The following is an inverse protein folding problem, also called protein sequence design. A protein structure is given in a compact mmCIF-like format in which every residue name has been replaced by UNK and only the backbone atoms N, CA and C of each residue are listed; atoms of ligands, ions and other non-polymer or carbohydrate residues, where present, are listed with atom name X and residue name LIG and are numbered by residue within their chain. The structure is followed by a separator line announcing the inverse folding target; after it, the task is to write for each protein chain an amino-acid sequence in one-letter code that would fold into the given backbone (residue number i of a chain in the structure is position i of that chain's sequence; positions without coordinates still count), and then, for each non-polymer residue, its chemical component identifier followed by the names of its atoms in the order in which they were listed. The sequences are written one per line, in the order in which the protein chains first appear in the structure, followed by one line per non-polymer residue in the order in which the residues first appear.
data_IF_347327927547
#
_entry.id   IF_347327927547
#
_cell.length_a   1.000
_cell.length_b   1.000
_cell.length_c   1.000
_cell.angle_alpha   90.00
_cell.angle_beta   90.00
_cell.angle_gamma   90.00
#
_symmetry.space_group_name_H-M   'P 1'
#
loop_
_entity.id
_entity.type
_entity.pdbx_description
1 polymer ?
#
# COMPACT_ATOMS: atom_id res chain seq x y z
N UNK A 1 12.02 11.85 -5.08
CA UNK A 1 12.41 10.62 -3.41
C UNK A 1 12.73 9.16 -4.13
N UNK A 2 11.45 8.75 -5.01
CA UNK A 2 11.59 7.31 -5.59
C UNK A 2 12.71 7.19 -6.89
N UNK A 3 12.85 8.31 -7.59
CA UNK A 3 13.94 8.18 -8.55
C UNK A 3 15.50 8.23 -7.73
N UNK A 4 15.67 8.80 -6.75
CA UNK A 4 16.63 8.76 -5.94
C UNK A 4 16.62 7.51 -5.35
N UNK A 5 16.10 7.29 -5.09
CA UNK A 5 15.78 5.72 -4.32
C UNK A 5 16.68 4.25 -5.76
N UNK A 6 15.90 4.63 -6.49
CA UNK A 6 16.24 3.97 -7.63
C UNK A 6 18.02 3.92 -8.73
N UNK A 7 18.49 4.88 -8.33
CA UNK A 7 19.33 5.57 -8.44
C UNK A 7 20.89 5.44 -7.45
N UNK A 8 20.13 5.28 -6.27
CA UNK A 8 20.94 4.86 -5.03
C UNK A 8 21.09 3.58 -4.74
N UNK A 9 20.17 2.50 -5.52
CA UNK A 9 19.97 1.28 -5.32
C UNK A 9 20.97 0.84 -6.30
N UNK A 10 20.53 1.36 -7.66
CA UNK A 10 21.28 0.89 -8.83
C UNK A 10 22.61 1.27 -8.69
N UNK A 11 23.31 2.12 -8.55
CA UNK A 11 24.87 2.47 -8.10
C UNK A 11 25.15 2.05 -7.25
N UNK A 12 24.38 1.30 -6.02
CA UNK A 12 25.28 1.28 -4.49
C UNK A 12 26.27 0.35 -4.21
N UNK A 13 27.57 0.20 -3.96
CA UNK A 13 28.68 -0.32 -3.96
C UNK A 13 28.32 -0.83 -2.42
N UNK A 14 28.16 0.00 -1.56
CA UNK A 14 27.89 -0.47 -0.36
C UNK A 14 26.73 -1.00 0.51
N UNK A 15 26.61 -1.99 1.22
CA UNK A 15 25.02 -2.31 1.62
C UNK A 15 24.04 -0.93 2.70
N UNK A 16 24.92 -0.43 3.29
CA UNK A 16 24.22 1.22 3.72
C UNK A 16 23.74 1.81 2.35
N UNK A 17 23.92 1.52 1.37
CA UNK A 17 23.71 2.85 0.25
C UNK A 17 22.25 2.18 -0.31
N UNK A 18 22.36 1.05 -0.68
CA UNK A 18 21.21 -0.06 -0.52
C UNK A 18 19.97 0.08 0.34
N UNK A 19 20.56 0.13 1.74
CA UNK A 19 19.48 0.61 2.91
C UNK A 19 18.74 2.16 2.84
N UNK A 20 19.77 2.77 2.34
CA UNK A 20 19.43 4.75 2.35
C UNK A 20 18.49 4.57 0.88
N UNK A 21 18.76 3.73 -0.65
CA UNK A 21 18.32 3.74 -1.45
C UNK A 21 16.41 3.28 -1.14
N UNK A 22 16.12 2.14 -0.11
CA UNK A 22 15.12 2.00 0.34
C UNK A 22 14.38 2.71 1.42
N UNK A 23 15.25 4.02 2.04
CA UNK A 23 14.27 4.38 2.96
C UNK A 23 13.82 5.65 2.11
N UNK A 24 14.48 5.85 1.30
CA UNK A 24 13.69 6.75 0.08
C UNK A 24 12.54 6.23 -0.82
N UNK A 25 12.76 5.34 -1.12
CA UNK A 25 11.29 4.19 -1.37
C UNK A 25 10.48 4.48 -0.81
N UNK A 26 10.63 3.95 0.50
CA UNK A 26 9.83 3.83 1.74
C UNK A 26 8.65 5.17 2.13
N UNK A 27 9.93 6.36 2.35
CA UNK A 27 9.16 7.73 2.09
C UNK A 27 8.74 8.46 1.32
N UNK A 28 8.95 7.70 0.25
CA UNK A 28 8.02 8.26 -1.22
C UNK A 28 7.17 7.33 -1.64
N UNK A 29 6.81 6.14 -0.86
CA UNK A 29 5.72 5.32 -1.02
C UNK A 29 4.47 5.76 -0.18
N UNK A 30 5.25 6.00 1.32
CA UNK A 30 4.08 6.72 2.30
C UNK A 30 3.56 8.02 2.05
N UNK A 31 4.36 8.90 1.89
CA UNK A 31 3.80 9.89 0.91
C UNK A 31 3.18 9.97 -0.08
N UNK A 32 3.12 9.03 -1.24
CA UNK A 32 2.18 8.93 -2.23
C UNK A 32 0.95 8.51 -1.19
N UNK A 33 0.70 7.10 -1.11
CA UNK A 33 -0.22 6.93 -0.28
C UNK A 33 -1.21 7.93 0.07
N UNK A 34 -0.72 8.70 1.19
CA UNK A 34 -0.92 9.52 2.44
C UNK A 34 -1.62 10.82 1.09
N UNK A 35 -1.00 11.09 0.48
CA UNK A 35 -1.37 12.49 -0.47
C UNK A 35 -2.15 11.77 -1.21
N UNK A 36 -2.56 10.73 -2.43
CA UNK A 36 -3.25 10.57 -3.01
C UNK A 36 -4.89 9.53 -2.74
N UNK A 37 -4.14 8.95 -1.87
CA UNK A 37 -5.86 8.86 -1.07
C UNK A 37 -6.43 9.36 -0.19
N UNK A 38 -5.63 10.73 0.55
CA UNK A 38 -7.02 11.44 1.24
C UNK A 38 -7.38 12.37 0.03
N UNK A 39 -6.38 12.36 -1.13
CA UNK A 39 -7.15 13.13 -2.86
C UNK A 39 -8.59 12.17 -2.65
N UNK A 40 -8.68 11.04 -3.09
CA UNK A 40 -9.67 10.38 -3.00
C UNK A 40 -11.39 10.97 -2.48
N UNK A 41 -10.91 11.36 -1.60
CA UNK A 41 -12.46 11.73 -0.76
C UNK A 41 -12.94 13.18 -1.28
N UNK A 42 -12.42 13.99 -2.42
CA UNK A 42 -13.33 14.68 -3.17
C UNK A 42 -13.58 14.29 -4.49
N UNK A 43 -13.27 12.99 -4.45
CA UNK A 43 -13.68 12.46 -5.95
C UNK A 43 -14.78 11.63 -5.23
N UNK A 44 -15.75 10.68 -6.57
CA UNK A 44 -16.36 9.78 -6.71
C UNK A 44 -16.03 8.47 -5.82
N UNK A 45 -16.65 7.90 -4.72
CA UNK A 45 -16.68 6.79 -4.29
C UNK A 45 -15.44 5.65 -4.78
N UNK A 46 -16.20 5.60 -6.81
CA UNK A 46 -15.76 4.54 -7.42
C UNK A 46 -13.91 4.72 -7.80
N UNK A 47 -13.62 5.74 -7.67
CA UNK A 47 -12.20 6.38 -7.58
C UNK A 47 -11.57 5.93 -6.42
N UNK A 48 -12.09 5.20 -4.94
CA UNK A 48 -11.23 4.51 -4.12
C UNK A 48 -11.18 3.06 -4.94
N UNK A 49 -12.23 1.91 -5.49
CA UNK A 49 -12.02 1.00 -6.10
C UNK A 49 -10.31 1.15 -7.22
N UNK A 50 -10.91 2.28 -8.26
CA UNK A 50 -9.73 2.73 -8.86
C UNK A 50 -8.28 2.89 -8.60
N UNK A 51 -8.22 3.22 -6.97
CA UNK A 51 -6.95 3.64 -6.25
C UNK A 51 -6.35 1.99 -6.44
N UNK A 52 -7.61 1.48 -5.23
CA UNK A 52 -6.97 -0.10 -4.73
C UNK A 52 -6.81 -1.18 -5.95
N UNK A 53 -7.40 -0.87 -6.59
CA UNK A 53 -6.95 -1.81 -8.16
C UNK A 53 -5.72 -1.58 -8.77
N UNK A 54 -5.76 0.19 -8.69
CA UNK A 54 -4.25 0.31 -9.99
C UNK A 54 -2.79 0.02 -9.24
N UNK A 55 -2.73 0.34 -7.25
CA UNK A 55 -1.99 0.36 -6.74
C UNK A 55 -1.61 -1.29 -6.71
N UNK A 56 -2.55 -2.36 -6.74
CA UNK A 56 -2.47 -3.99 -7.12
C UNK A 56 -1.97 -3.72 -8.28
N UNK A 57 -1.96 -3.29 -9.46
CA UNK A 57 -1.85 -3.33 -10.57
C UNK A 57 -0.32 -2.56 -11.16
N UNK A 58 0.01 -1.97 -10.18
CA UNK A 58 1.53 -1.41 -10.09
C UNK A 58 1.99 -2.90 -9.61
N UNK A 59 1.65 -3.44 -7.81
CA UNK A 59 2.70 -4.09 -7.85
C UNK A 59 3.04 -5.41 -9.05
N UNK A 60 2.20 -5.90 -9.50
CA UNK A 60 1.99 -6.71 -10.31
C UNK A 60 2.74 -6.63 -11.75
N UNK A 61 2.56 -5.78 -12.36
CA UNK A 61 3.30 -4.58 -13.37
C UNK A 61 5.38 -5.00 -12.89
N UNK A 62 4.84 -3.92 -11.66
CA UNK A 62 6.53 -4.02 -11.06
C UNK A 62 7.19 -5.08 -11.00
N UNK A 63 6.63 -6.24 -10.48
CA UNK A 63 6.97 -7.67 -10.09
C UNK A 63 7.58 -8.38 -11.52
N UNK A 64 6.66 -8.03 -12.60
CA UNK A 64 6.83 -9.03 -13.66
C UNK A 64 7.40 -8.50 -14.61
N UNK A 65 7.69 -7.08 -14.33
CA UNK A 65 9.05 -6.61 -15.19
C UNK A 65 10.21 -6.55 -14.71
N UNK A 66 10.73 -6.34 -13.66
CA UNK A 66 11.71 -6.74 -12.89
C UNK A 66 11.97 -8.12 -13.21
N UNK A 67 11.06 -8.92 -12.94
CA UNK A 67 11.16 -10.15 -13.44
C UNK A 67 11.15 -10.81 -14.57
N UNK A 68 11.05 -10.26 -15.29
CA UNK A 68 10.92 -10.69 -16.93
C UNK A 68 12.39 -9.57 -17.55
N UNK A 69 12.71 -8.76 -17.10
CA UNK A 69 14.08 -8.03 -17.53
C UNK A 69 15.39 -9.31 -17.11
N UNK A 70 15.36 -9.45 -15.63
CA UNK A 70 16.47 -10.37 -15.12
C UNK A 70 16.15 -11.70 -16.03
N UNK A 71 15.29 -12.45 -16.13
CA UNK A 71 15.04 -13.61 -16.99
C UNK A 71 15.57 -13.20 -18.34
N UNK A 72 15.73 -11.99 -19.03
CA UNK A 72 16.31 -11.72 -20.47
C UNK A 72 17.57 -11.30 -20.30
N UNK A 73 18.44 -11.57 -19.06
CA UNK A 73 20.12 -11.84 -18.69
C UNK A 73 20.32 -10.66 -18.75
N UNK A 74 19.28 -9.40 -18.00
CA UNK A 74 19.70 -7.83 -17.84
C UNK A 74 20.14 -8.50 -15.97
N UNK A 75 21.72 -7.08 -15.94
CA UNK A 75 21.80 -7.00 -14.71
C UNK A 75 21.04 -6.16 -13.89
N UNK A 76 20.97 -6.89 -12.47
CA UNK A 76 19.91 -6.05 -11.60
C UNK A 76 19.75 -4.43 -11.67
N UNK A 77 21.33 -3.72 -11.83
CA UNK A 77 21.46 -2.57 -12.08
C UNK A 77 20.81 -1.87 -12.87
N UNK A 78 20.59 -2.48 -14.30
CA UNK A 78 20.04 -1.89 -15.63
C UNK A 78 18.89 -2.27 -15.67
N UNK A 79 18.45 -3.00 -14.87
CA UNK A 79 16.85 -3.39 -14.53
C UNK A 79 16.37 -2.19 -13.70
N UNK A 80 17.03 -1.96 -12.84
CA UNK A 80 16.64 -0.76 -12.06
C UNK A 80 16.80 0.81 -12.52
N UNK A 81 17.17 0.94 -13.50
CA UNK A 81 17.40 2.00 -14.19
C UNK A 81 16.70 1.86 -15.35
N UNK A 82 16.41 1.03 -16.09
CA UNK A 82 14.80 0.78 -16.58
C UNK A 82 13.56 0.96 -16.05
N UNK A 83 13.08 0.91 -14.54
CA UNK A 83 12.25 0.99 -14.01
C UNK A 83 12.48 2.64 -13.66
N UNK A 84 13.43 3.37 -14.09
CA UNK A 84 13.20 4.92 -13.59
C UNK A 84 12.34 5.34 -14.54
N UNK A 85 11.65 5.10 -15.31
CA UNK A 85 10.42 4.94 -16.51
C UNK A 85 9.33 5.34 -15.08
N UNK A 86 9.01 4.61 -14.13
CA UNK A 86 7.95 4.56 -13.45
C UNK A 86 7.90 5.86 -12.38
N UNK A 87 8.57 6.52 -11.98
CA UNK A 87 8.29 8.09 -11.33
C UNK A 87 8.27 9.08 -12.46
N UNK A 88 8.60 8.89 -13.35
CA UNK A 88 8.78 9.84 -14.98
C UNK A 88 7.05 10.06 -15.35
N UNK A 89 6.70 7.98 -15.39
CA UNK A 89 5.23 8.13 -15.58
C UNK A 89 4.53 8.26 -14.86
N UNK A 90 4.45 8.54 -13.80
CA UNK A 90 3.87 8.84 -12.20
C UNK A 90 3.46 10.63 -12.24
N UNK A 91 5.03 11.19 -12.65
CA UNK A 91 5.25 12.52 -12.70
C UNK A 91 4.01 13.24 -14.27
N UNK A 92 4.60 12.56 -15.24
CA UNK A 92 3.58 12.94 -16.56
C UNK A 92 2.06 12.68 -16.20
N UNK A 93 1.74 11.48 -15.53
CA UNK A 93 -0.08 11.63 -15.17
C UNK A 93 -0.21 12.24 -14.21
N UNK A 94 0.55 13.02 -13.26
CA UNK A 94 0.26 14.00 -12.09
C UNK A 94 -0.41 15.28 -13.30
N UNK A 95 0.88 15.43 -13.73
CA UNK A 95 0.57 16.97 -14.41
C UNK A 95 -0.45 17.18 -15.91
N UNK A 96 -0.44 16.03 -16.61
CA UNK A 96 -1.50 15.94 -17.66
C UNK A 96 -2.38 15.09 -17.85
N UNK A 97 -2.62 14.10 -17.01
CA UNK A 97 -3.95 12.79 -16.87
C UNK A 97 -4.75 13.34 -15.46
N UNK A 98 -4.22 13.98 -14.88
CA UNK A 98 -5.29 14.19 -13.30
C UNK A 98 -5.97 15.10 -13.11
N UNK A 99 -7.23 15.34 -13.42
CA UNK A 99 -7.94 15.98 -13.39
C UNK A 99 -7.96 16.61 -12.00
N UNK A 100 -7.99 18.34 -11.66
CA UNK A 100 -7.77 19.19 -10.64
C UNK A 100 -9.56 18.92 -9.59
N UNK A 101 -9.54 18.56 -8.44
CA UNK A 101 -10.45 18.48 -7.83
C UNK A 101 -11.56 19.36 -7.97
N UNK A 102 -12.99 19.09 -8.37
CA UNK A 102 -13.71 20.90 -8.59
C UNK A 102 -13.59 21.50 -6.92
N UNK A 103 -13.15 21.22 -5.76
CA UNK A 103 -13.77 21.21 -4.56
C UNK A 103 -12.56 21.44 -3.97
N UNK A 104 -10.94 21.72 -4.48
CA UNK A 104 -10.18 22.67 -4.02
C UNK A 104 -10.27 23.52 -4.25
N UNK A 105 -10.54 24.77 -3.53
CA UNK A 105 -10.15 26.09 -3.68
C UNK A 105 -8.59 26.39 -3.95
N UNK A 106 -9.08 26.82 -5.69
CA UNK A 106 -7.61 27.06 -6.72
C UNK A 106 -7.60 28.34 -6.19
N UNK A 107 -6.17 28.78 -5.82
CA UNK A 107 -5.14 29.87 -5.33
C UNK A 107 -5.20 30.54 -6.93
N UNK A 108 -6.58 31.24 -7.01
CA UNK A 108 -6.25 32.41 -8.00
C UNK A 108 -6.16 33.49 -7.81
N UNK A 109 -5.47 34.01 -7.75
CA UNK A 109 -4.82 35.65 -7.44
C UNK A 109 -6.25 36.00 -8.78
N UNK A 110 -6.62 37.17 -8.36
CA UNK A 110 -7.45 38.06 -9.69
C UNK A 110 -7.66 38.14 -10.81
N UNK A 111 -9.26 38.71 -11.08
CA UNK A 111 -9.86 38.64 -12.50
C UNK A 111 -10.27 37.89 -13.01
N UNK A 112 -11.62 38.24 -12.98
CA UNK A 112 -12.83 38.31 -14.26
C UNK A 112 -13.96 37.99 -13.99
N UNK A 113 -14.82 39.04 -14.07
CA UNK A 113 -16.54 39.27 -13.83
C UNK A 113 -16.48 39.00 -15.68
N UNK A 114 -17.76 37.18 -15.16
CA UNK A 114 -19.18 37.75 -16.24
C UNK A 114 -19.66 36.28 -15.48
N UNK A 115 -21.24 36.64 -14.89
CA UNK A 115 -22.38 36.47 -15.02
C UNK A 115 -22.95 34.36 -15.21
N UNK A 116 -23.92 34.37 -14.19
CA UNK A 116 -24.66 33.43 -14.30
C UNK A 116 -24.69 32.09 -14.98
N UNK A 117 -24.91 31.05 -14.17
CA UNK A 117 -26.57 30.29 -13.61
C UNK A 117 -26.43 29.83 -12.76
N UNK A 118 -26.54 29.52 -11.21
CA UNK A 118 -26.87 28.84 -9.95
C UNK A 118 -26.57 29.41 -8.76
N UNK A 119 -27.42 30.10 -8.48
CA UNK A 119 -28.01 31.61 -7.42
C UNK A 119 -27.79 30.92 -5.58
N UNK A 120 -28.16 29.59 -5.61
CA UNK A 120 -28.08 29.38 -4.09
C UNK A 120 -27.19 28.49 -3.81
N UNK A 121 -25.96 28.06 -3.82
CA UNK A 121 -25.29 27.82 -3.09
C UNK A 121 -24.06 28.33 -2.86
N UNK A 122 -23.38 29.22 -3.53
CA UNK A 122 -22.60 30.71 -3.63
C UNK A 122 -22.71 31.50 -2.32
N UNK A 123 -24.34 31.52 -1.83
CA UNK A 123 -24.50 32.68 -0.42
C UNK A 123 -24.02 31.95 0.69
N UNK A 124 -23.77 30.44 0.15
CA UNK A 124 -23.20 29.95 2.15
C UNK A 124 -21.65 29.85 1.84
N UNK A 125 -20.94 30.15 1.30
CA UNK A 125 -19.78 29.79 1.11
C UNK A 125 -18.69 30.98 1.42
N UNK A 126 -19.73 32.05 1.12
CA UNK A 126 -18.77 33.64 0.98
C UNK A 126 -19.34 34.26 2.76
N UNK A 127 -19.69 34.07 3.58
CA UNK A 127 -19.70 34.20 5.49
C UNK A 127 -18.82 33.80 5.73
N UNK A 128 -17.37 33.09 5.15
CA UNK A 128 -16.59 32.30 6.62
C UNK A 128 -15.93 32.93 6.90
N UNK A 129 -15.68 33.79 8.08
CA UNK A 129 -14.99 34.81 8.84
C UNK A 129 -13.81 33.84 9.31
N UNK A 130 -12.96 34.36 9.50
CA UNK A 130 -11.70 34.01 10.13
C UNK A 130 -11.86 32.94 11.13
N UNK A 131 -12.54 32.97 12.16
CA UNK A 131 -13.31 31.69 13.01
C UNK A 131 -13.75 30.39 12.80
N UNK A 132 -14.60 30.32 11.49
CA UNK A 132 -15.20 29.12 10.59
C UNK A 132 -13.55 28.59 9.95
N UNK A 133 -12.30 28.96 9.89
CA UNK A 133 -11.32 28.22 9.72
C UNK A 133 -10.42 27.62 10.09
N UNK A 134 -10.59 28.28 12.04
CA UNK A 134 -10.34 27.48 13.06
C UNK A 134 -11.25 26.50 13.47
N UNK A 135 -12.90 26.67 13.20
CA UNK A 135 -13.43 25.41 13.40
C UNK A 135 -13.06 24.64 12.22
N UNK A 136 -12.55 24.30 11.04
CA UNK A 136 -12.21 23.60 10.53
C UNK A 136 -10.80 22.52 10.72
N UNK A 137 -9.90 22.96 11.64
CA UNK A 137 -8.65 22.48 11.99
C UNK A 137 -9.29 21.67 13.55
N UNK A 138 -9.03 20.77 13.27
CA UNK A 138 -9.62 19.28 14.13
C UNK A 138 -8.90 19.28 15.33
N UNK A 139 -9.34 19.79 16.49
CA UNK A 139 -8.57 20.11 17.68
C UNK A 139 -8.00 18.60 18.40
N UNK A 140 -7.09 18.59 18.70
CA UNK A 140 -6.33 17.31 19.34
C UNK A 140 -6.94 16.44 19.72
N UNK A 141 -7.99 16.83 20.98
CA UNK A 141 -9.21 16.04 21.74
C UNK A 141 -9.91 15.64 20.27
N UNK A 142 -10.32 16.20 19.67
CA UNK A 142 -11.41 15.99 18.39
C UNK A 142 -10.61 14.67 17.67
N UNK A 143 -9.47 14.80 17.25
CA UNK A 143 -8.61 13.85 16.42
C UNK A 143 -8.46 12.27 17.06
N UNK A 144 -8.07 12.74 18.41
CA UNK A 144 -8.07 11.49 19.56
C UNK A 144 -8.81 10.68 20.00
N UNK A 145 -10.44 11.56 19.54
CA UNK A 145 -11.81 10.65 20.11
C UNK A 145 -11.85 10.53 18.57
N UNK A 146 -11.75 10.75 17.47
CA UNK A 146 -12.17 9.58 16.07
C UNK A 146 -10.62 9.07 15.73
N UNK A 147 -9.95 8.93 16.46
CA UNK A 147 -8.70 7.83 16.13
C UNK A 147 -9.30 6.60 17.19
N UNK A 148 -9.66 7.00 18.10
CA UNK A 148 -10.41 6.16 19.13
C UNK A 148 -11.38 5.22 18.36
N UNK A 149 -12.50 5.92 17.99
CA UNK A 149 -13.47 5.07 17.36
C UNK A 149 -13.10 4.38 15.93
N UNK A 150 -11.99 4.65 15.49
CA UNK A 150 -11.17 4.33 14.06
C UNK A 150 -10.42 2.54 14.22
N UNK A 151 -10.11 2.71 15.51
CA UNK A 151 -9.47 1.74 15.84
C UNK A 151 -9.68 0.27 15.94
N UNK A 152 -11.13 0.04 15.72
CA UNK A 152 -11.44 -1.45 15.21
C UNK A 152 -11.16 -1.34 13.76
N UNK A 153 -10.86 -0.89 13.15
CA UNK A 153 -10.53 -0.80 12.01
C UNK A 153 -9.12 -0.74 11.72
N UNK A 154 -7.97 -0.25 12.29
CA UNK A 154 -6.91 0.34 12.49
C UNK A 154 -6.11 -0.81 12.69
N UNK A 155 -6.79 -1.54 14.12
CA UNK A 155 -5.99 -2.40 14.42
C UNK A 155 -6.17 -3.98 13.35
N UNK A 156 -6.99 -4.22 13.10
CA UNK A 156 -7.00 -5.44 11.99
C UNK A 156 -6.20 -5.79 10.94
N UNK A 157 -6.60 -4.14 10.35
CA UNK A 157 -5.67 -3.58 9.20
C UNK A 157 -3.89 -4.17 9.33
N UNK A 158 -3.71 -2.84 10.45
CA UNK A 158 -2.12 -2.89 11.23
C UNK A 158 -1.99 -4.61 11.57
N UNK A 159 -2.56 -5.72 12.32
CA UNK A 159 -2.64 -6.78 12.26
C UNK A 159 -2.65 -7.68 11.09
N UNK A 160 -3.03 -7.51 9.89
CA UNK A 160 -2.89 -7.95 8.73
C UNK A 160 -1.66 -7.49 7.79
N UNK A 161 -0.99 -6.50 8.00
CA UNK A 161 -0.30 -5.63 7.32
C UNK A 161 1.06 -6.47 7.89
N UNK A 162 0.99 -6.91 9.48
CA UNK A 162 2.19 -7.18 9.93
C UNK A 162 2.07 -8.86 9.73
N UNK A 163 0.93 -9.05 9.92
CA UNK A 163 1.26 -10.89 9.63
C UNK A 163 1.78 -11.00 7.95
N UNK A 164 0.89 -10.40 6.99
CA UNK A 164 1.75 -10.25 5.74
C UNK A 164 3.04 -9.99 5.30
N UNK A 165 3.64 -8.57 5.97
CA UNK A 165 5.16 -8.55 5.74
C UNK A 165 6.60 -9.63 6.29
N UNK A 166 5.93 -9.79 7.85
CA UNK A 166 6.62 -11.12 8.24
C UNK A 166 6.80 -12.14 7.40
N UNK A 167 5.80 -13.02 6.48
CA UNK A 167 5.95 -13.69 5.96
C UNK A 167 6.72 -13.08 4.30
N UNK A 168 6.63 -12.35 3.66
CA UNK A 168 6.94 -11.84 2.98
C UNK A 168 8.24 -11.57 3.01
N UNK A 169 9.00 -10.49 4.03
CA UNK A 169 10.71 -10.50 4.00
C UNK A 169 10.79 -11.37 5.07
N UNK A 170 9.97 -12.40 5.86
CA UNK A 170 11.31 -13.10 7.17
C UNK A 170 10.53 -14.51 6.23
N UNK A 171 10.38 -14.70 6.07
CA UNK A 171 9.46 -16.21 5.78
C UNK A 171 9.85 -17.07 4.62
N UNK A 172 9.35 -15.90 3.20
CA UNK A 172 9.74 -16.15 2.01
C UNK A 172 10.78 -17.00 1.36
N UNK A 173 12.06 -16.55 2.13
CA UNK A 173 13.30 -16.43 1.26
C UNK A 173 13.61 -17.82 1.62
N UNK A 174 13.41 -17.98 2.61
CA UNK A 174 13.55 -19.46 3.64
C UNK A 174 12.79 -20.84 3.35
N UNK A 175 11.67 -20.55 2.92
CA UNK A 175 10.97 -21.57 2.31
C UNK A 175 11.59 -21.71 1.02
N UNK A 176 12.56 -22.60 0.71
CA UNK A 176 13.27 -23.35 -0.60
C UNK A 176 13.05 -24.61 -0.59
N UNK A 177 12.40 -24.99 -1.80
CA UNK A 177 12.52 -26.32 -2.96
C UNK A 177 13.45 -27.15 -3.31
N UNK A 178 14.35 -27.47 -3.16
CA UNK A 178 15.56 -28.15 -3.71
C UNK A 178 15.24 -29.05 -5.31
N UNK A 179 14.00 -29.94 -5.20
CA UNK A 179 13.69 -30.54 -6.07
C UNK A 179 12.71 -29.76 -7.20
N UNK A 180 13.06 -28.58 -7.56
CA UNK A 180 12.32 -27.85 -8.84
C UNK A 180 13.19 -27.21 -9.87
N UNK A 181 12.12 -26.89 -10.58
CA UNK A 181 12.52 -26.58 -11.55
C UNK A 181 13.25 -25.15 -11.55
N UNK A 182 13.09 -24.32 -10.62
CA UNK A 182 12.98 -23.15 -10.45
C UNK A 182 14.61 -22.56 -9.72
N UNK A 183 15.73 -21.78 -9.62
CA UNK A 183 16.53 -21.72 -8.97
C UNK A 183 15.70 -20.97 -7.31
N UNK A 184 16.40 -20.81 -6.55
CA UNK A 184 15.97 -19.70 -5.54
C UNK A 184 16.03 -18.99 -5.53
N UNK A 185 16.35 -17.95 -6.26
CA UNK A 185 16.30 -16.87 -6.61
C UNK A 185 14.93 -16.01 -7.66
N UNK A 186 14.66 -17.39 -8.09
CA UNK A 186 13.37 -17.62 -9.83
C UNK A 186 11.94 -17.75 -8.62
N UNK A 187 12.78 -18.91 -7.61
CA UNK A 187 11.36 -18.84 -6.78
C UNK A 187 10.81 -17.82 -5.77
N UNK A 188 12.13 -17.46 -5.44
CA UNK A 188 11.68 -15.90 -4.25
C UNK A 188 10.87 -14.77 -5.11
N UNK A 189 11.01 -14.45 -6.47
CA UNK A 189 10.68 -13.78 -7.40
C UNK A 189 9.14 -14.29 -7.98
N UNK A 190 9.08 -16.01 -8.11
CA UNK A 190 7.74 -16.15 -8.47
C UNK A 190 6.67 -15.77 -7.19
N UNK A 191 7.64 -16.14 -5.99
CA UNK A 191 6.24 -15.72 -4.80
C UNK A 191 6.23 -14.39 -4.91
N UNK A 192 6.87 -13.35 -4.94
CA UNK A 192 6.38 -12.07 -4.67
C UNK A 192 5.37 -11.71 -6.30
N UNK A 193 5.36 -11.91 -7.08
CA UNK A 193 4.56 -11.95 -8.02
C UNK A 193 3.43 -12.80 -8.14
N UNK A 194 2.96 -13.94 -7.41
CA UNK A 194 1.93 -14.33 -7.19
C UNK A 194 1.45 -13.85 -6.05
N UNK A 195 2.21 -13.41 -4.97
CA UNK A 195 1.36 -12.80 -3.60
C UNK A 195 0.39 -11.45 -4.37
N UNK A 196 1.33 -10.80 -5.32
CA UNK A 196 0.67 -9.43 -5.88
C UNK A 196 -0.37 -9.52 -6.94
N UNK A 197 -0.54 -10.54 -7.53
CA UNK A 197 -1.12 -11.37 -7.98
C UNK A 197 -3.00 -11.41 -7.36
N UNK A 198 -2.48 -11.98 -6.28
CA UNK A 198 -3.66 -12.20 -5.06
C UNK A 198 -3.89 -10.93 -4.78
N UNK A 199 -2.87 -9.77 -4.41
CA UNK A 199 -3.52 -8.36 -4.05
C UNK A 199 -4.34 -7.77 -5.36
N UNK A 200 -3.64 -7.69 -6.80
CA UNK A 200 -4.55 -7.42 -7.56
C UNK A 200 -5.74 -7.93 -7.70
N UNK A 201 -6.40 -8.89 -7.61
CA UNK A 201 -7.53 -9.66 -7.53
C UNK A 201 -8.74 -9.28 -6.24
N UNK A 202 -8.07 -9.32 -5.27
CA UNK A 202 -8.55 -8.90 -3.90
C UNK A 202 -9.28 -6.93 -3.70
N UNK A 203 -7.72 -6.67 -4.34
CA UNK A 203 -8.29 -5.26 -4.33
C UNK A 203 -9.41 -4.66 -5.40
N UNK A 204 -9.23 -5.29 -6.39
CA UNK A 204 -10.49 -5.23 -7.84
C UNK A 204 -11.77 -5.79 -7.45
N UNK A 205 -11.52 -6.88 -5.99
CA UNK A 205 -13.17 -7.45 -6.06
C UNK A 205 -14.20 -6.45 -5.34
N UNK A 206 -13.87 -4.95 -4.62
CA UNK A 206 -14.78 -4.24 -4.41
C UNK A 206 -15.62 -4.18 -4.85
N UNK A 207 -15.95 -3.83 -5.85
CA UNK A 207 -16.85 -3.92 -6.72
C UNK A 207 -17.97 -4.77 -6.47
N UNK A 208 -17.54 -6.30 -6.61
CA UNK A 208 -18.24 -7.56 -6.28
C UNK A 208 -18.51 -7.96 -4.82
N UNK A 209 -17.92 -8.13 -3.85
CA UNK A 209 -17.68 -8.26 -2.73
C UNK A 209 -17.23 -7.43 -1.75
N UNK A 210 -18.19 -7.67 -0.59
CA UNK A 210 -17.28 -6.58 0.59
C UNK A 210 -17.65 -7.33 2.03
N UNK A 211 -16.70 -7.82 2.07
CA UNK A 211 -15.85 -7.99 4.06
C UNK A 211 -16.21 -7.30 4.52
N UNK A 212 -17.23 -6.93 5.34
CA UNK A 212 -17.34 -6.72 6.72
C UNK A 212 -16.56 -6.60 8.10
N UNK A 213 -16.24 -8.38 8.15
CA UNK A 213 -15.92 -9.04 9.14
C UNK A 213 -14.28 -8.90 9.35
N UNK A 214 -13.65 -7.74 9.57
CA UNK A 214 -12.35 -7.53 9.02
C UNK A 214 -11.11 -8.17 10.21
N UNK A 215 -11.80 -8.35 11.38
CA UNK A 215 -10.97 -9.01 12.44
C UNK A 215 -10.76 -10.96 11.62
N UNK A 216 -12.06 -11.41 10.77
CA UNK A 216 -11.76 -12.83 10.27
C UNK A 216 -10.45 -12.81 9.13
N UNK A 217 -10.53 -11.51 8.73
CA UNK A 217 -9.26 -11.29 7.60
C UNK A 217 -8.15 -11.70 8.41
N UNK A 218 -8.14 -10.33 9.39
CA UNK A 218 -6.97 -10.66 10.56
C UNK A 218 -6.41 -11.85 11.05
N UNK A 219 -7.28 -12.69 11.45
CA UNK A 219 -6.87 -13.78 12.22
C UNK A 219 -6.60 -15.03 11.04
N UNK A 220 -7.17 -14.93 10.10
CA UNK A 220 -6.89 -15.84 8.86
C UNK A 220 -5.00 -15.50 8.45
N UNK A 221 -5.29 -14.29 8.52
CA UNK A 221 -3.58 -13.83 7.98
C UNK A 221 -2.34 -14.09 8.91
N UNK A 222 -3.28 -14.06 10.56
CA UNK A 222 -2.51 -14.58 11.78
C UNK A 222 -1.55 -16.05 11.32
N UNK A 223 -2.83 -16.99 11.44
CA UNK A 223 -3.00 -18.06 11.35
C UNK A 223 -2.02 -18.77 10.10
N UNK A 224 -2.08 -17.92 9.22
CA UNK A 224 -1.34 -18.35 7.67
C UNK A 224 0.50 -18.02 8.26
N UNK A 225 0.43 -17.01 8.64
CA UNK A 225 1.81 -16.53 9.30
C UNK A 225 2.17 -17.39 10.18
N UNK A 226 2.02 -18.11 11.01
CA UNK A 226 2.06 -19.11 11.88
C UNK A 226 2.52 -20.45 10.80
N UNK A 227 1.50 -20.64 10.46
CA UNK A 227 1.95 -21.79 9.59
C UNK A 227 3.06 -22.10 8.53
N UNK A 228 2.93 -20.86 8.12
CA UNK A 228 4.64 -20.76 7.63
C UNK A 228 5.33 -20.76 8.55
N UNK A 229 5.63 -20.15 9.18
CA UNK A 229 6.27 -20.29 10.52
C UNK A 229 6.58 -21.53 10.86
N UNK A 230 6.18 -22.33 11.33
CA UNK A 230 6.29 -23.79 11.21
C UNK A 230 6.64 -24.89 10.13
N UNK A 231 6.22 -24.46 9.10
CA UNK A 231 6.43 -24.82 7.76
C UNK A 231 8.01 -24.58 7.63
N UNK A 232 8.30 -23.72 7.93
CA UNK A 232 9.74 -23.20 7.61
C UNK A 232 10.64 -23.97 9.37
N UNK A 233 10.26 -24.08 9.95
CA UNK A 233 10.76 -24.64 11.54
C UNK A 233 10.64 -25.73 11.47
N UNK A 234 10.04 -27.02 10.63
CA UNK A 234 9.79 -28.42 10.18
C UNK A 234 10.35 -29.03 8.62
N UNK A 235 10.09 -27.88 7.98
CA UNK A 235 10.41 -28.29 6.47
C UNK A 235 9.18 -29.41 6.05
N UNK A 236 7.80 -29.34 6.44
CA UNK A 236 6.90 -30.61 6.68
C UNK A 236 6.00 -30.38 4.98
N UNK A 237 6.08 -29.04 4.44
CA UNK A 237 5.64 -28.91 3.25
C UNK A 237 6.36 -29.88 2.22
N UNK A 238 5.59 -30.51 1.37
CA UNK A 238 6.30 -31.24 0.14
C UNK A 238 6.52 -31.00 -0.57
N UNK A 239 5.27 -30.10 -1.28
CA UNK A 239 5.60 -29.55 -2.87
C UNK A 239 5.64 -27.54 -2.89
N UNK A 240 6.47 -27.11 -3.95
CA UNK A 240 6.21 -25.67 -3.69
C UNK A 240 5.41 -25.38 -4.44
N UNK A 241 4.20 -26.28 -4.92
CA UNK A 241 2.97 -25.90 -5.45
C UNK A 241 1.91 -25.12 -4.28
N UNK A 242 2.19 -26.02 -3.02
CA UNK A 242 1.16 -25.68 -1.81
C UNK A 242 1.68 -24.70 -1.55
N UNK A 243 2.73 -24.15 -1.52
CA UNK A 243 3.61 -22.59 -0.88
C UNK A 243 3.42 -21.67 -2.45
N UNK A 244 3.03 -21.55 -3.19
CA UNK A 244 2.30 -21.13 -4.10
C UNK A 244 1.13 -20.25 -4.28
N UNK A 245 0.28 -21.87 -3.75
CA UNK A 245 -1.22 -21.48 -3.38
C UNK A 245 -1.24 -20.56 -2.20
N UNK A 246 -0.33 -20.65 -0.81
CA UNK A 246 -0.44 -20.09 0.39
C UNK A 246 0.00 -18.60 0.00
N UNK A 247 0.92 -18.59 -0.95
CA UNK A 247 1.12 -17.16 -1.05
C UNK A 247 0.18 -16.64 -2.03
N UNK A 248 -0.52 -16.91 -2.80
CA UNK A 248 -1.77 -16.29 -3.20
C UNK A 248 -2.89 -15.81 -2.58
N UNK A 249 -3.18 -16.95 -1.26
CA UNK A 249 -4.53 -16.87 -0.73
C UNK A 249 -3.62 -15.48 0.57
N UNK A 250 -2.52 -15.55 0.80
CA UNK A 250 -1.86 -14.46 1.46
C UNK A 250 -2.16 -12.90 0.86
N UNK A 251 -1.80 -12.75 -0.70
CA UNK A 251 -2.35 -11.88 -1.20
C UNK A 251 -3.76 -11.36 -1.50
N UNK A 252 -4.41 -12.07 -1.06
CA UNK A 252 -6.00 -12.05 -1.72
C UNK A 252 -6.12 -11.55 -0.29
N UNK A 253 -5.89 -12.15 1.12
CA UNK A 253 -6.31 -11.39 2.00
C UNK A 253 -5.79 -10.32 2.36
N UNK A 254 -4.57 -10.27 2.41
CA UNK A 254 -3.86 -8.32 2.39
C UNK A 254 -4.60 -7.45 1.42
N UNK A 255 -5.25 -7.75 0.43
CA UNK A 255 -5.69 -7.09 -0.46
C UNK A 255 -7.05 -6.40 -0.51
N UNK A 256 -7.88 -7.98 0.41
CA UNK A 256 -9.08 -7.75 0.57
C UNK A 256 -9.32 -7.20 2.04
N UNK A 257 -8.34 -6.97 3.12
CA UNK A 257 -8.56 -6.68 4.33
C UNK A 257 -8.26 -4.91 4.18
N UNK A 258 -7.15 -4.70 2.91
CA UNK A 258 -6.88 -3.01 2.41
C UNK A 258 -8.28 -2.43 2.33
N UNK A 259 -8.47 -2.75 0.76
CA UNK A 259 -10.11 -2.09 0.13
C UNK A 259 -11.07 -2.00 0.89
N UNK A 260 -11.08 -3.14 1.52
CA UNK A 260 -12.78 -3.13 2.46
C UNK A 260 -12.36 -2.31 3.20
N UNK A 261 -11.35 -2.06 4.50
CA UNK A 261 -11.05 -0.96 5.53
C UNK A 261 -11.47 0.16 5.21
N UNK A 262 -10.37 0.73 3.80
CA UNK A 262 -10.96 2.09 2.93
C UNK A 262 -11.94 2.39 2.73
N UNK A 263 -12.87 1.34 2.51
CA UNK A 263 -14.34 1.34 2.16
C UNK A 263 -14.82 1.61 3.06
N UNK A 264 -15.11 1.04 3.92
CA UNK A 264 -15.91 1.63 5.53
C UNK A 264 -15.57 2.34 6.11
N UNK A 265 -14.44 2.64 6.23
CA UNK A 265 -14.16 4.05 6.78
C UNK A 265 -14.81 4.89 5.91
N UNK A 266 -14.43 5.11 4.21
CA UNK A 266 -15.24 6.36 3.55
C UNK A 266 -16.96 6.49 3.93
N UNK A 267 -17.22 5.26 4.17
CA UNK A 267 -18.92 5.18 4.39
C UNK A 267 -19.44 5.83 5.72
N UNK A 268 -18.65 4.68 6.86
CA UNK A 268 -19.00 5.01 7.92
C UNK A 268 -18.61 6.41 9.10
N UNK A 269 -17.48 7.19 8.06
CA UNK A 269 -16.98 8.36 8.69
C UNK A 269 -17.51 9.30 8.47
N UNK A 270 -17.65 10.48 9.34
CA UNK A 270 -18.76 11.51 8.53
C UNK A 270 -17.63 12.57 7.90
N UNK A 271 -18.40 13.51 6.83
CA UNK A 271 -17.28 13.86 5.59
C UNK A 271 -16.17 14.74 6.38
N UNK A 272 -16.13 15.80 7.06
CA UNK A 272 -15.33 16.05 7.89
C UNK A 272 -14.13 15.77 8.40
N UNK A 273 -14.33 14.12 8.73
CA UNK A 273 -13.42 13.76 9.51
C UNK A 273 -12.78 12.25 8.55
N UNK A 274 -13.34 12.30 7.32
CA UNK A 274 -13.06 11.58 6.42
C UNK A 274 -11.50 11.79 5.96
N UNK A 275 -11.12 12.51 5.59
CA UNK A 275 -9.71 12.20 5.60
C UNK A 275 -8.68 12.20 6.91
N UNK A 276 -8.87 12.72 7.19
CA UNK A 276 -7.73 12.33 8.61
C UNK A 276 -8.01 10.87 9.02
N UNK A 277 -8.68 10.45 8.69
CA UNK A 277 -9.34 8.79 9.09
C UNK A 277 -8.87 7.75 8.22
N UNK A 278 -9.21 8.35 6.79
CA UNK A 278 -8.26 7.41 6.02
C UNK A 278 -7.00 7.62 5.93
N UNK A 279 -5.99 8.89 6.01
CA UNK A 279 -4.71 9.07 6.34
C UNK A 279 -4.46 8.51 7.70
N UNK A 280 -5.31 8.13 9.04
CA UNK A 280 -5.04 7.82 10.12
C UNK A 280 -4.69 5.99 10.00
N UNK A 281 -5.72 5.86 9.31
CA UNK A 281 -5.70 4.08 8.68
C UNK A 281 -4.40 3.88 7.88
N UNK A 282 -4.09 4.54 6.63
CA UNK A 282 -2.98 4.46 6.46
C UNK A 282 -1.19 5.17 7.00
N UNK A 283 -1.42 4.98 8.23
CA UNK A 283 -0.40 4.88 9.65
C UNK A 283 -0.67 3.95 10.02
N UNK A 284 -1.50 3.65 10.11
CA UNK A 284 -1.45 1.88 10.77
C UNK A 284 -0.70 0.49 10.06
N UNK A 285 -0.97 0.91 9.04
CA UNK A 285 -0.75 -0.62 8.17
C UNK A 285 0.82 -0.18 7.83
N UNK A 286 1.00 1.27 8.08
CA UNK A 286 2.70 1.50 7.55
C UNK A 286 3.34 0.70 9.02
N UNK A 287 2.67 0.81 10.22
CA UNK A 287 3.47 0.75 11.49
C UNK A 287 3.37 -0.79 11.47
N UNK A 288 2.23 -1.19 10.91
CA UNK A 288 2.30 -2.92 10.78
C UNK A 288 3.64 -3.47 10.19
N UNK A 289 3.73 -3.11 9.09
CA UNK A 289 4.58 -3.31 7.93
C UNK A 289 6.17 -2.48 9.08
N UNK A 290 6.03 -1.93 9.53
CA UNK A 290 7.37 -1.45 10.09
C UNK A 290 7.49 -2.45 11.32
N UNK A 291 6.78 -2.95 12.31
CA UNK A 291 7.11 -4.05 13.08
C UNK A 291 7.02 -5.28 12.62
N UNK A 292 7.07 -5.81 11.44
CA UNK A 292 6.99 -6.97 10.39
C UNK A 292 8.38 -6.85 10.46
N UNK A 293 9.18 -6.47 10.03
CA UNK A 293 10.93 -6.04 9.69
C UNK A 293 11.47 -5.86 10.69
N UNK A 294 11.28 -5.24 11.49
CA UNK A 294 11.81 -5.25 12.88
C UNK A 294 11.49 -6.95 13.67
N UNK A 295 10.51 -7.24 13.57
CA UNK A 295 10.27 -9.05 13.78
C UNK A 295 10.82 -10.13 12.97
N UNK A 296 10.96 -9.66 11.75
CA UNK A 296 11.69 -10.41 10.50
C UNK A 296 13.33 -10.73 11.01
N UNK A 297 14.10 -9.79 11.40
CA UNK A 297 15.23 -9.72 11.26
C UNK A 297 15.57 -10.80 12.67
N UNK A 298 15.11 -10.94 13.93
CA UNK A 298 15.95 -11.89 14.60
C UNK A 298 15.31 -12.96 14.01
N UNK A 299 14.11 -13.26 13.76
CA UNK A 299 13.79 -14.55 13.21
C UNK A 299 14.53 -15.01 12.27
N UNK A 300 14.65 -14.38 11.41
CA UNK A 300 15.57 -15.02 10.27
C UNK A 300 17.01 -15.28 10.67
N UNK A 301 17.44 -14.65 11.67
CA UNK A 301 19.31 -14.85 11.99
C UNK A 301 19.13 -16.09 13.17
N UNK A 302 18.02 -16.24 13.82
CA UNK A 302 17.33 -17.66 14.18
C UNK A 302 17.20 -18.64 13.65
N UNK A 303 16.63 -18.45 12.40
CA UNK A 303 16.74 -19.90 10.95
C UNK A 303 18.27 -20.02 10.57
N UNK A 304 18.69 -19.14 10.30
CA UNK A 304 20.03 -18.95 9.94
C UNK A 304 21.44 -19.83 10.68
N UNK A 305 21.06 -19.66 11.72
CA UNK A 305 21.69 -20.51 12.85
C UNK A 305 21.87 -21.41 13.41
N UNK A 306 20.43 -22.39 12.91
CA UNK A 306 20.17 -23.98 13.18
C UNK A 306 20.52 -24.25 11.37
#
# INVERSE_FOLDING_TARGET
MAATSFLLVSFSSAVWMSILGVVFASISAGLGELSFLSLTVYFSRAVLGGWGSGTGGAGVAGSLLYSGLIQAGLSPRITLLIMLVVPLAMLVSYFFLLVPPPSFPQWKSSDSEYSAVGSEERRQLMDDSPENRTARLLTFTEKLQVIRGLLKFILPLGLVYFAEYFINQGLMELLFFRPFFLTHADQYRWYQTLYQVGVLFSRSSLCCVKIRKLWALSLLQVVNAVFLLFAVRYLFLPSAWLVFVIVLYEGLLGGAAYVNTFYFISKETEDRYREFAMAAASVGDSLGIALAGLAAFPVHRYFCSL
#
